data_IF_970656738704
#
_entry.id   IF_970656738704
#
_cell.length_a   1.000
_cell.length_b   1.000
_cell.length_c   1.000
_cell.angle_alpha   90.00
_cell.angle_beta   90.00
_cell.angle_gamma   90.00
#
_symmetry.space_group_name_H-M   'P 1'
#
loop_
_entity.id
_entity.type
_entity.pdbx_description
1 polymer ?
#
# COMPACT_ATOMS: atom_id res chain seq x y z
N UNK A 1 37.68 6.99 12.82
CA UNK A 1 36.30 6.67 13.77
C UNK A 1 34.88 6.94 13.04
N UNK A 2 34.48 6.32 11.75
CA UNK A 2 33.29 6.50 11.86
C UNK A 2 32.79 5.77 10.39
N UNK A 3 32.80 4.64 10.70
CA UNK A 3 32.07 3.92 9.22
C UNK A 3 31.23 2.93 10.72
N UNK A 4 29.69 3.59 10.43
CA UNK A 4 28.61 2.88 10.94
C UNK A 4 28.23 1.81 9.87
N UNK A 5 28.39 1.03 10.14
CA UNK A 5 28.23 -0.51 9.03
C UNK A 5 26.69 -0.27 8.58
N UNK A 6 26.02 -0.16 7.65
CA UNK A 6 25.14 -0.10 6.94
C UNK A 6 23.95 -1.10 7.44
N UNK A 7 24.32 -2.10 8.00
CA UNK A 7 23.26 -3.08 8.70
C UNK A 7 22.63 -2.40 9.77
N UNK A 8 23.91 -1.22 10.46
CA UNK A 8 23.34 -0.69 12.07
C UNK A 8 22.04 0.23 11.71
N UNK A 9 22.23 0.75 10.48
CA UNK A 9 21.48 2.12 9.88
C UNK A 9 19.87 1.33 9.84
N UNK A 10 20.20 0.74 8.97
CA UNK A 10 19.15 -0.36 8.60
C UNK A 10 18.12 -0.64 9.57
N UNK A 11 18.92 -1.48 10.86
CA UNK A 11 18.30 -2.37 12.05
C UNK A 11 17.81 -1.35 12.80
N UNK A 12 17.89 0.28 13.03
CA UNK A 12 17.80 1.58 14.07
C UNK A 12 16.23 2.00 12.57
N UNK A 13 16.39 2.29 11.23
CA UNK A 13 15.17 2.41 11.13
C UNK A 13 13.99 1.01 11.26
N UNK A 14 14.13 -0.14 11.23
CA UNK A 14 13.35 -1.18 11.47
C UNK A 14 12.98 -0.79 12.53
N UNK A 15 13.57 -0.47 13.88
CA UNK A 15 13.53 -0.22 15.03
C UNK A 15 12.60 0.51 15.22
N UNK A 16 12.51 1.60 15.05
CA UNK A 16 11.88 3.06 14.70
C UNK A 16 10.66 2.70 14.23
N UNK A 17 10.22 1.75 13.26
CA UNK A 17 9.00 1.45 12.45
C UNK A 17 8.18 0.92 12.90
N UNK A 18 9.13 -0.47 13.77
CA UNK A 18 8.57 -0.75 14.90
C UNK A 18 7.62 -0.07 16.26
N UNK A 19 8.57 0.81 16.86
CA UNK A 19 8.29 1.50 17.73
C UNK A 19 6.41 2.13 17.14
N UNK A 20 6.94 2.54 16.18
CA UNK A 20 5.42 3.26 15.37
C UNK A 20 4.48 2.86 15.55
N UNK A 21 4.90 1.43 15.40
CA UNK A 21 3.15 0.48 15.19
C UNK A 21 3.09 -0.08 16.13
N UNK A 22 3.69 -0.17 17.41
CA UNK A 22 3.15 -0.11 18.92
C UNK A 22 2.71 0.73 18.88
N UNK A 23 2.76 2.04 18.81
CA UNK A 23 2.41 3.06 19.29
C UNK A 23 0.62 3.20 18.77
N UNK A 24 0.88 2.74 17.64
CA UNK A 24 -0.20 3.35 16.82
C UNK A 24 -0.97 1.96 17.02
N UNK A 25 -1.13 0.62 17.34
CA UNK A 25 -1.30 -0.50 18.13
C UNK A 25 -2.32 0.18 19.47
N UNK A 26 -1.19 0.87 20.35
CA UNK A 26 -1.71 0.81 21.45
C UNK A 26 -2.79 2.31 21.43
N UNK A 27 -2.82 3.27 20.70
CA UNK A 27 -3.57 4.24 20.23
C UNK A 27 -4.75 3.48 19.72
N UNK A 28 -4.85 2.39 18.80
CA UNK A 28 -6.09 2.10 17.99
C UNK A 28 -6.97 1.29 19.32
N UNK A 29 -6.14 0.73 20.71
CA UNK A 29 -6.60 0.00 21.72
C UNK A 29 -7.33 0.76 22.54
N UNK A 30 -7.21 2.35 22.81
CA UNK A 30 -7.22 3.25 23.53
C UNK A 30 -8.56 3.81 22.86
N UNK A 31 -8.70 4.03 21.84
CA UNK A 31 -9.72 4.45 21.03
C UNK A 31 -10.76 3.31 20.80
N UNK A 32 -10.65 1.94 21.05
CA UNK A 32 -11.56 1.10 20.96
C UNK A 32 -11.93 1.11 22.09
N UNK A 33 -11.55 1.37 23.61
CA UNK A 33 -12.54 0.99 25.12
C UNK A 33 -13.21 1.93 24.90
N UNK A 34 -13.22 3.00 23.67
CA UNK A 34 -14.45 4.05 23.92
C UNK A 34 -15.26 4.03 23.54
N UNK A 35 -16.93 4.53 23.69
CA UNK A 35 -18.14 4.76 22.91
C UNK A 35 -17.94 4.85 21.66
N UNK A 36 -19.46 4.65 21.01
CA UNK A 36 -19.42 4.95 19.91
C UNK A 36 -19.24 6.05 19.38
N UNK A 37 -19.25 6.76 18.13
CA UNK A 37 -18.65 6.42 16.90
C UNK A 37 -16.40 5.52 17.15
N UNK A 38 -15.90 6.12 17.93
CA UNK A 38 -14.53 6.26 18.38
C UNK A 38 -14.05 3.95 17.88
N UNK A 39 -15.34 3.35 18.85
CA UNK A 39 -14.70 2.24 18.54
C UNK A 39 -14.66 1.57 17.00
N UNK A 40 -15.37 1.83 16.01
CA UNK A 40 -15.19 1.69 14.64
C UNK A 40 -14.13 2.15 14.40
N UNK A 41 -13.43 3.18 14.20
CA UNK A 41 -12.27 3.77 13.98
C UNK A 41 -11.18 3.11 14.61
N UNK A 42 -10.92 2.81 16.06
CA UNK A 42 -10.20 1.94 16.35
C UNK A 42 -9.95 -0.01 15.86
N UNK A 43 -10.99 -0.43 15.53
CA UNK A 43 -11.42 -1.38 14.18
C UNK A 43 -10.55 -1.52 12.97
N UNK A 44 -10.89 -0.21 12.27
CA UNK A 44 -10.15 0.21 11.02
C UNK A 44 -8.61 0.24 11.81
N UNK A 45 -8.16 0.58 12.38
CA UNK A 45 -6.92 1.04 12.88
C UNK A 45 -6.20 -0.45 12.89
N UNK A 46 -6.77 -1.52 13.66
CA UNK A 46 -5.97 -2.82 13.76
C UNK A 46 -5.86 -3.47 12.75
N UNK A 47 -7.44 -3.65 11.93
CA UNK A 47 -7.39 -4.03 10.40
C UNK A 47 -5.75 -3.68 9.54
N UNK A 48 -5.68 -2.30 9.82
CA UNK A 48 -4.35 -2.13 9.08
C UNK A 48 -3.07 -2.33 9.78
N UNK A 49 -2.94 -2.55 10.80
CA UNK A 49 -1.75 -2.59 11.81
C UNK A 49 -1.33 -3.68 11.37
N UNK A 50 -2.65 -5.31 11.29
CA UNK A 50 -1.86 -6.51 11.60
C UNK A 50 -0.92 -7.05 9.97
N UNK A 51 -1.08 -6.03 9.10
CA UNK A 51 -0.47 -5.77 8.04
C UNK A 51 0.95 -5.62 8.01
N UNK A 52 0.95 -4.90 8.77
CA UNK A 52 2.44 -4.46 9.51
C UNK A 52 3.24 -5.21 10.00
N UNK A 53 2.72 -6.22 10.89
CA UNK A 53 3.02 -7.23 11.36
C UNK A 53 3.13 -8.46 10.74
N UNK A 54 2.79 -8.54 9.91
CA UNK A 54 2.57 -9.77 8.44
C UNK A 54 4.00 -9.01 7.78
N UNK A 55 4.46 -8.00 7.54
CA UNK A 55 5.60 -7.33 6.76
C UNK A 55 6.45 -7.81 7.52
N UNK A 56 6.66 -7.50 9.07
CA UNK A 56 7.52 -7.76 9.78
C UNK A 56 8.20 -9.20 9.77
N UNK A 57 6.83 -10.25 10.04
CA UNK A 57 7.02 -11.38 10.15
C UNK A 57 7.75 -12.22 8.53
N UNK A 58 7.58 -11.75 7.49
CA UNK A 58 8.67 -11.78 6.43
C UNK A 58 9.87 -11.82 6.20
N UNK A 59 10.10 -10.34 7.38
CA UNK A 59 12.05 -9.90 7.74
C UNK A 59 12.44 -11.47 8.77
N UNK A 60 11.58 -11.85 9.53
CA UNK A 60 12.12 -12.66 10.54
C UNK A 60 12.42 -14.25 9.50
N UNK A 61 11.53 -14.35 8.32
CA UNK A 61 11.60 -15.26 7.94
C UNK A 61 12.54 -15.31 7.06
N UNK A 62 12.77 -14.34 6.42
CA UNK A 62 14.39 -14.08 6.34
C UNK A 62 16.12 -14.84 6.69
N UNK A 63 15.17 -15.06 7.24
CA UNK A 63 16.60 -15.79 8.49
C UNK A 63 16.98 -16.66 8.18
N UNK A 64 15.72 -17.61 8.07
CA UNK A 64 15.59 -19.12 7.82
C UNK A 64 16.52 -19.40 6.38
N UNK A 65 17.25 -20.13 6.48
CA UNK A 65 18.26 -21.06 5.72
C UNK A 65 17.25 -21.26 4.05
N UNK A 66 16.23 -22.14 4.35
CA UNK A 66 15.26 -22.17 3.14
C UNK A 66 14.70 -21.57 2.97
N UNK A 67 13.88 -20.27 3.36
CA UNK A 67 12.75 -19.74 3.29
C UNK A 67 13.56 -17.97 2.65
N UNK A 68 14.85 -17.68 3.19
CA UNK A 68 15.78 -16.45 3.19
C UNK A 68 15.82 -16.06 1.97
N UNK A 69 16.35 -16.88 0.83
CA UNK A 69 16.44 -16.73 -0.74
C UNK A 69 15.35 -16.20 -1.17
N UNK A 70 14.16 -16.88 -0.61
CA UNK A 70 12.78 -16.61 -1.71
C UNK A 70 12.26 -14.82 -1.05
N UNK A 71 12.77 -14.30 0.13
CA UNK A 71 12.09 -13.66 0.92
C UNK A 71 12.78 -12.30 -0.27
N UNK A 72 14.66 -13.07 -0.31
CA UNK A 72 15.66 -11.94 -0.77
C UNK A 72 15.29 -11.71 -2.27
N UNK A 73 14.40 -13.10 -2.89
CA UNK A 73 14.78 -12.55 -4.48
C UNK A 73 13.59 -11.81 -4.64
N UNK A 74 12.25 -12.04 -3.93
CA UNK A 74 11.25 -10.97 -3.89
C UNK A 74 11.34 -9.57 -3.96
N UNK A 75 12.47 -9.10 -2.46
CA UNK A 75 12.28 -8.15 -2.97
C UNK A 75 13.26 -7.47 -3.64
N UNK A 76 14.09 -8.33 -4.51
CA UNK A 76 15.17 -7.04 -5.37
C UNK A 76 14.32 -7.33 -6.58
N UNK A 77 13.67 -8.73 -6.75
CA UNK A 77 12.23 -8.20 -8.20
C UNK A 77 11.70 -7.07 -7.91
N UNK A 78 10.92 -6.68 -6.55
CA UNK A 78 10.62 -5.43 -6.68
C UNK A 78 10.97 -4.03 -6.95
N UNK A 79 12.11 -4.50 -6.51
CA UNK A 79 13.04 -2.83 -7.21
C UNK A 79 13.04 -2.50 -8.65
N UNK A 80 13.44 -3.78 -9.12
CA UNK A 80 13.32 -3.10 -10.74
C UNK A 80 11.62 -3.64 -11.39
N UNK A 81 10.91 -4.00 -10.58
CA UNK A 81 9.73 -3.64 -11.26
C UNK A 81 8.53 -2.36 -10.70
N UNK A 82 9.66 -1.60 -10.00
CA UNK A 82 8.80 -0.26 -9.47
C UNK A 82 8.97 0.75 -10.67
N UNK A 83 10.54 0.69 -11.53
CA UNK A 83 9.70 1.54 -12.73
C UNK A 83 9.12 0.96 -13.53
N UNK A 84 8.63 -0.07 -13.85
CA UNK A 84 7.53 -0.44 -14.75
C UNK A 84 6.20 0.01 -14.00
N UNK A 85 6.08 -0.01 -13.22
CA UNK A 85 4.81 0.65 -12.20
C UNK A 85 4.35 1.80 -12.63
N UNK A 86 5.93 2.58 -12.06
CA UNK A 86 5.75 4.24 -12.70
C UNK A 86 4.98 4.34 -14.09
N UNK A 87 5.25 4.16 -14.88
CA UNK A 87 5.59 3.87 -16.13
C UNK A 87 3.92 3.63 -16.35
N UNK A 88 3.30 2.45 -15.91
CA UNK A 88 2.02 1.79 -16.17
C UNK A 88 1.31 2.54 -15.43
N UNK A 89 1.35 3.65 -14.06
CA UNK A 89 0.57 4.41 -13.59
C UNK A 89 0.83 5.80 -14.34
N UNK A 90 1.38 5.86 -14.81
CA UNK A 90 1.14 7.06 -16.08
C UNK A 90 1.00 7.04 -16.60
N UNK A 91 0.97 6.38 -17.89
CA UNK A 91 -0.31 5.35 -18.75
C UNK A 91 -1.70 5.10 -18.35
N UNK A 92 -1.73 4.61 -17.40
CA UNK A 92 -3.35 4.22 -16.89
C UNK A 92 -3.97 5.89 -16.66
N UNK A 93 -3.09 6.63 -15.76
CA UNK A 93 -3.71 8.09 -15.48
C UNK A 93 -3.77 8.77 -16.77
N UNK A 94 -3.22 8.86 -17.80
CA UNK A 94 -3.28 9.34 -19.14
C UNK A 94 -4.81 8.98 -19.37
N UNK A 95 -5.08 7.42 -20.24
CA UNK A 95 -6.34 6.91 -20.55
C UNK A 95 -7.29 7.14 -19.21
N UNK A 96 -7.31 7.21 -17.65
CA UNK A 96 -8.28 7.62 -17.16
C UNK A 96 -8.92 8.91 -17.23
N UNK A 97 -7.98 9.78 -16.75
CA UNK A 97 -8.48 10.95 -17.73
C UNK A 97 -9.12 11.49 -18.66
N UNK A 98 -8.66 10.99 -19.73
CA UNK A 98 -9.41 11.03 -20.87
C UNK A 98 -10.35 10.34 -20.99
N UNK A 99 -10.54 9.07 -20.65
CA UNK A 99 -12.04 8.54 -20.87
C UNK A 99 -13.01 9.35 -19.75
N UNK A 100 -12.50 9.38 -18.59
CA UNK A 100 -13.89 10.48 -17.67
C UNK A 100 -14.35 11.55 -18.23
N UNK A 101 -13.07 12.18 -18.62
CA UNK A 101 -13.50 13.89 -19.37
C UNK A 101 -14.41 13.71 -20.99
N UNK A 102 -14.44 12.68 -21.16
CA UNK A 102 -15.39 12.17 -22.48
C UNK A 102 -16.39 11.84 -21.96
N UNK A 103 -16.87 11.06 -21.14
CA UNK A 103 -17.80 10.39 -20.58
C UNK A 103 -18.61 11.13 -19.85
N UNK A 104 -18.44 11.72 -19.25
CA UNK A 104 -18.89 12.51 -17.82
C UNK A 104 -18.25 14.68 -18.09
N UNK A 105 -19.13 15.17 -19.00
CA UNK A 105 -18.18 16.72 -19.34
C UNK A 105 -18.88 17.51 -18.68
N UNK A 106 -19.60 17.18 -17.80
CA UNK A 106 -20.71 18.14 -16.94
C UNK A 106 -20.39 17.76 -15.03
N UNK A 107 -19.36 16.99 -15.02
CA UNK A 107 -19.25 16.24 -13.62
C UNK A 107 -18.37 17.43 -12.22
N UNK A 108 -19.30 17.67 -11.85
CA UNK A 108 -18.20 18.81 -10.26
C UNK A 108 -17.06 18.23 -10.05
N UNK A 109 -16.28 18.73 -9.28
CA UNK A 109 -14.77 18.62 -8.43
C UNK A 109 -15.26 17.82 -7.53
N UNK A 110 -15.20 16.73 -7.66
CA UNK A 110 -15.06 15.67 -6.14
C UNK A 110 -14.05 14.73 -5.89
N UNK A 111 -13.59 14.47 -4.95
CA UNK A 111 -12.96 13.35 -4.23
C UNK A 111 -13.34 11.40 -5.01
N UNK A 112 -14.88 11.62 -5.67
CA UNK A 112 -14.94 10.56 -6.14
C UNK A 112 -14.95 10.12 -7.80
N UNK A 113 -14.30 11.35 -7.87
CA UNK A 113 -13.81 11.87 -9.89
C UNK A 113 -12.55 11.13 -9.53
N UNK A 114 -11.72 11.71 -9.09
CA UNK A 114 -10.39 11.12 -8.81
C UNK A 114 -10.08 9.73 -8.56
N UNK A 115 -11.32 9.24 -7.31
CA UNK A 115 -11.28 7.55 -6.98
C UNK A 115 -11.45 6.87 -8.30
N UNK A 116 -12.84 7.43 -9.34
CA UNK A 116 -13.16 6.55 -10.62
C UNK A 116 -11.73 6.99 -11.79
N UNK A 117 -11.39 7.91 -11.98
CA UNK A 117 -10.13 7.71 -12.85
C UNK A 117 -8.93 6.82 -12.63
N UNK A 118 -8.88 6.67 -11.42
CA UNK A 118 -8.37 5.22 -10.95
C UNK A 118 -8.64 4.11 -11.02
N UNK A 119 -9.86 3.66 -10.94
CA UNK A 119 -10.55 2.46 -10.33
C UNK A 119 -10.69 1.84 -11.46
N UNK A 120 -10.92 2.51 -12.70
CA UNK A 120 -11.21 1.43 -14.26
C UNK A 120 -10.42 1.26 -14.67
N UNK A 121 -9.32 2.25 -15.01
CA UNK A 121 -8.06 1.51 -15.83
C UNK A 121 -7.70 0.93 -15.07
N UNK A 122 -7.18 0.73 -13.86
CA UNK A 122 -6.80 -0.47 -12.95
C UNK A 122 -6.80 -1.57 -12.91
N UNK A 123 -8.52 -1.62 -12.66
CA UNK A 123 -8.98 -3.02 -12.86
C UNK A 123 -9.17 -3.66 -14.71
N UNK A 124 -8.81 -2.85 -15.52
CA UNK A 124 -8.69 -3.30 -17.00
C UNK A 124 -7.40 -4.12 -16.98
N UNK A 125 -6.53 -3.96 -16.36
CA UNK A 125 -4.90 -4.40 -16.30
C UNK A 125 -5.15 -5.69 -15.94
N UNK A 126 -6.10 -5.85 -14.79
CA UNK A 126 -6.23 -7.38 -14.42
C UNK A 126 -7.43 -8.06 -15.16
N UNK A 127 -7.42 -7.79 -16.57
CA UNK A 127 -8.48 -8.61 -16.96
C UNK A 127 -10.15 -8.09 -17.33
N UNK A 128 -10.59 -7.29 -16.19
CA UNK A 128 -11.74 -6.64 -16.06
C UNK A 128 -11.77 -5.73 -16.62
N UNK A 129 -12.41 -5.63 -18.24
CA UNK A 129 -12.42 -5.14 -19.63
C UNK A 129 -14.08 -4.24 -19.32
N UNK A 130 -14.71 -4.15 -18.37
CA UNK A 130 -16.30 -3.41 -18.06
C UNK A 130 -17.14 -3.46 -19.51
N UNK A 131 -17.08 -4.49 -20.20
CA UNK A 131 -17.70 -4.76 -21.71
C UNK A 131 -19.01 -4.33 -21.84
N UNK A 132 -20.13 -4.06 -20.81
CA UNK A 132 -21.20 -3.49 -20.58
C UNK A 132 -21.15 -1.92 -20.40
N UNK A 133 -19.86 -1.42 -20.44
CA UNK A 133 -19.93 0.30 -20.50
C UNK A 133 -19.57 0.44 -21.65
N UNK A 134 -19.21 -0.24 -22.24
CA UNK A 134 -18.36 0.12 -24.44
C UNK A 134 -18.88 0.00 -24.83
N UNK A 135 -20.60 -0.09 -25.35
CA UNK A 135 -21.29 0.00 -26.08
C UNK A 135 -22.70 1.13 -26.18
#
# INVERSE_FOLDING_TARGET
>A
ILMSEPGKLLQKYWNITDLMAILIFSIGMVLRLQDPPLMSYGRVIYCVNIIYWYIRLLDIFGVNKYLGPYVMMIGKMMIDMMYFVIIMLVVLMSFGVARQAILNPNEDPSWMLARNIFFMPYWMIYGEVFADQID
#
